data_IF_545552315153
#
_entry.id   IF_545552315153
#
_cell.length_a   1.000
_cell.length_b   1.000
_cell.length_c   1.000
_cell.angle_alpha   90.00
_cell.angle_beta   90.00
_cell.angle_gamma   90.00
#
_symmetry.space_group_name_H-M   'P 1'
#
loop_
_entity.id
_entity.type
_entity.pdbx_description
1 polymer ?
#
# COMPACT_ATOMS: atom_id res chain seq x y z
N UNK A 1 21.99 17.66 11.42
CA UNK A 1 21.41 16.53 11.24
C UNK A 1 22.28 15.95 9.73
N UNK A 2 23.06 14.97 10.18
CA UNK A 2 24.42 14.30 9.29
C UNK A 2 24.03 13.78 7.97
N UNK A 3 24.21 13.95 7.26
CA UNK A 3 23.48 12.92 5.75
C UNK A 3 24.35 11.70 5.46
N UNK A 4 25.08 11.05 7.16
CA UNK A 4 25.30 9.66 7.15
C UNK A 4 24.16 8.85 7.82
N UNK A 5 23.45 9.62 8.62
CA UNK A 5 22.01 9.35 9.31
C UNK A 5 20.80 9.08 8.10
N UNK A 6 20.85 10.33 6.95
CA UNK A 6 19.85 9.73 5.72
C UNK A 6 19.64 8.63 5.03
N UNK A 7 21.61 8.66 4.47
CA UNK A 7 22.08 7.57 4.51
C UNK A 7 21.77 6.37 4.91
N UNK A 8 22.31 5.87 6.12
CA UNK A 8 22.21 4.76 6.70
C UNK A 8 20.37 4.32 6.99
N UNK A 9 19.87 5.21 7.09
CA UNK A 9 18.32 4.86 7.66
C UNK A 9 17.34 4.50 6.45
N UNK A 10 17.52 5.45 5.23
CA UNK A 10 17.07 4.67 4.23
C UNK A 10 17.42 3.11 3.79
N UNK A 11 18.95 3.01 3.87
CA UNK A 11 19.76 1.86 3.29
C UNK A 11 18.38 0.83 3.85
N UNK A 12 18.15 0.70 5.48
CA UNK A 12 17.67 -0.06 6.10
C UNK A 12 16.22 -0.72 5.81
N UNK A 13 15.36 0.65 5.24
CA UNK A 13 14.27 0.52 4.73
C UNK A 13 14.25 0.14 3.64
N UNK A 14 15.29 -0.09 2.49
CA UNK A 14 15.26 -0.23 1.24
C UNK A 14 15.48 -1.94 1.47
N UNK A 15 16.42 -2.21 1.79
CA UNK A 15 16.90 -3.87 2.81
C UNK A 15 15.49 -4.46 2.99
N UNK A 16 14.58 -3.67 3.85
CA UNK A 16 12.98 -4.64 4.11
C UNK A 16 12.42 -4.33 2.91
N UNK A 17 12.21 -3.66 2.27
CA UNK A 17 11.47 -3.72 1.15
C UNK A 17 12.02 -4.81 -0.12
N UNK A 18 13.10 -4.59 -0.32
CA UNK A 18 13.46 -5.48 -1.00
C UNK A 18 13.12 -6.66 -0.91
N UNK A 19 13.63 -7.44 0.12
CA UNK A 19 13.40 -8.66 1.08
C UNK A 19 12.33 -8.65 0.82
N UNK A 20 11.19 -7.95 1.04
CA UNK A 20 9.73 -8.16 1.30
C UNK A 20 9.21 -9.18 -0.42
N UNK A 21 9.62 -8.01 -1.10
CA UNK A 21 9.20 -8.20 -2.54
C UNK A 21 9.78 -9.18 -3.66
N UNK A 22 11.38 -9.93 -2.52
CA UNK A 22 12.22 -10.83 -3.13
C UNK A 22 11.37 -12.71 -2.47
N UNK A 23 11.01 -11.99 -1.21
CA UNK A 23 9.91 -13.07 -0.77
C UNK A 23 9.11 -13.22 -2.01
N UNK A 24 8.31 -12.56 -1.90
CA UNK A 24 6.53 -12.33 -2.77
C UNK A 24 7.48 -13.08 -4.27
N UNK A 25 8.13 -12.64 -4.89
CA UNK A 25 9.12 -13.19 -6.03
C UNK A 25 9.04 -14.27 -6.40
N UNK A 26 10.09 -14.94 -4.89
CA UNK A 26 10.83 -16.46 -4.75
C UNK A 26 9.32 -17.14 -4.45
N UNK A 27 8.08 -16.64 -3.87
CA UNK A 27 6.98 -17.56 -3.36
C UNK A 27 5.77 -17.64 -4.48
N UNK A 28 5.92 -16.57 -5.73
CA UNK A 28 5.25 -16.27 -6.52
C UNK A 28 4.91 -18.39 -7.58
N UNK A 29 5.87 -18.93 -8.06
CA UNK A 29 6.49 -19.80 -8.48
C UNK A 29 5.60 -21.15 -7.85
N UNK A 30 5.61 -21.18 -6.47
CA UNK A 30 4.96 -22.33 -5.96
C UNK A 30 3.78 -21.49 -5.66
N UNK A 31 3.43 -20.93 -5.12
CA UNK A 31 1.77 -20.28 -4.89
C UNK A 31 1.21 -20.26 -6.01
N UNK A 32 1.43 -19.62 -7.13
CA UNK A 32 0.74 -20.46 -8.64
C UNK A 32 0.60 -21.69 -9.26
N UNK A 33 1.60 -22.51 -8.74
CA UNK A 33 1.74 -24.23 -8.70
C UNK A 33 0.52 -25.00 -8.36
N UNK A 34 0.53 -24.23 -7.01
CA UNK A 34 0.05 -25.07 -6.16
C UNK A 34 -1.68 -25.15 -6.01
N UNK A 35 -1.66 -23.70 -5.70
CA UNK A 35 -3.12 -23.08 -5.47
C UNK A 35 -4.02 -22.90 -7.00
N UNK A 36 -5.06 -23.28 -6.73
CA UNK A 36 -6.46 -23.40 -7.89
C UNK A 36 -6.52 -21.85 -8.02
N UNK A 37 -7.29 -21.39 -9.60
CA UNK A 37 -7.67 -19.87 -9.57
C UNK A 37 -8.57 -19.56 -8.66
N UNK A 38 -9.45 -20.80 -7.72
CA UNK A 38 -10.65 -20.60 -7.01
C UNK A 38 -10.03 -19.84 -5.94
N UNK A 39 -9.07 -20.28 -5.39
CA UNK A 39 -8.36 -20.16 -4.12
C UNK A 39 -7.52 -18.69 -3.77
N UNK A 40 -7.48 -18.21 -5.18
CA UNK A 40 -6.72 -17.11 -5.57
C UNK A 40 -8.02 -15.93 -5.67
N UNK A 41 -9.67 -16.38 -5.56
CA UNK A 41 -10.80 -15.46 -5.46
C UNK A 41 -10.83 -15.31 -4.37
N UNK A 42 -10.95 -16.18 -3.45
CA UNK A 42 -10.90 -16.75 -1.94
C UNK A 42 -9.97 -15.02 -1.60
N UNK A 43 -8.85 -15.40 -1.81
CA UNK A 43 -7.60 -14.27 -1.59
C UNK A 43 -7.90 -13.08 -1.80
N UNK A 44 -8.18 -12.72 -2.51
CA UNK A 44 -8.99 -11.89 -3.53
C UNK A 44 -9.76 -11.13 -2.19
N UNK A 45 -10.85 -11.56 -2.28
CA UNK A 45 -12.47 -11.18 -1.47
C UNK A 45 -11.07 -10.89 0.07
N UNK A 46 -10.90 -11.78 1.04
CA UNK A 46 -10.02 -11.18 2.09
C UNK A 46 -9.09 -10.12 1.71
N UNK A 47 -8.24 -10.61 0.73
CA UNK A 47 -7.21 -8.74 0.83
C UNK A 47 -7.96 -7.94 0.31
N UNK A 48 -8.80 -7.54 -0.17
CA UNK A 48 -9.29 -6.25 -0.99
C UNK A 48 -10.54 -5.84 0.61
N UNK A 49 -10.96 -6.64 1.36
CA UNK A 49 -11.77 -6.45 2.36
C UNK A 49 -10.64 -6.06 3.64
N UNK A 50 -9.83 -6.37 4.13
CA UNK A 50 -8.42 -6.26 4.45
C UNK A 50 -7.88 -4.42 4.23
N UNK A 51 -8.08 -4.35 2.87
CA UNK A 51 -7.37 -3.39 2.32
C UNK A 51 -8.75 -2.15 2.34
N UNK A 52 -9.76 -1.95 2.19
CA UNK A 52 -10.58 -1.23 2.67
C UNK A 52 -10.72 -0.83 4.06
N UNK A 53 -10.51 -1.88 4.99
CA UNK A 53 -10.89 -1.83 6.28
C UNK A 53 -9.37 -1.01 6.78
N UNK A 54 -8.15 -1.55 6.12
CA UNK A 54 -7.33 -0.37 6.50
C UNK A 54 -7.10 0.80 5.99
N UNK A 55 -7.79 1.19 4.82
CA UNK A 55 -8.19 2.25 4.16
C UNK A 55 -8.82 3.33 4.66
N UNK A 56 -10.32 2.82 5.82
CA UNK A 56 -10.78 3.48 6.33
C UNK A 56 -10.90 4.03 7.76
N UNK A 57 -9.81 2.36 7.97
CA UNK A 57 -9.54 2.79 9.92
C UNK A 57 -8.12 3.00 10.28
N UNK A 58 -7.31 2.49 9.73
CA UNK A 58 -6.32 2.32 9.77
C UNK A 58 -5.12 4.06 8.92
N UNK A 59 -5.19 3.86 7.98
CA UNK A 59 -4.53 4.93 7.26
C UNK A 59 -5.04 6.17 7.19
N UNK A 60 -6.31 6.94 7.49
CA UNK A 60 -7.23 7.72 7.68
C UNK A 60 -6.31 8.21 9.14
N UNK A 61 -6.57 7.56 10.11
CA UNK A 61 -5.71 8.62 11.38
C UNK A 61 -4.35 8.17 11.39
N UNK A 62 -3.94 7.40 10.90
CA UNK A 62 -1.94 7.09 10.91
C UNK A 62 -2.05 8.60 10.28
N UNK A 63 -2.06 8.93 8.83
CA UNK A 63 -1.81 9.92 8.51
C UNK A 63 -1.87 11.28 8.91
N UNK A 64 -2.52 11.53 9.63
CA UNK A 64 -2.63 13.07 11.08
C UNK A 64 -1.52 13.15 11.71
N UNK A 65 -0.81 11.62 12.39
CA UNK A 65 0.30 11.29 12.88
C UNK A 65 1.09 12.28 12.44
N UNK A 66 1.91 12.59 11.42
CA UNK A 66 3.25 13.44 11.03
C UNK A 66 2.60 15.12 11.21
N UNK A 67 1.48 15.79 11.07
CA UNK A 67 0.89 16.98 11.01
C UNK A 67 0.81 17.13 12.46
N UNK A 68 0.25 16.46 13.29
CA UNK A 68 0.11 16.60 15.08
C UNK A 68 1.45 16.62 15.39
N UNK A 69 2.43 15.55 15.28
CA UNK A 69 3.44 15.19 15.87
C UNK A 69 4.49 16.74 15.53
N UNK A 70 4.26 16.82 14.35
CA UNK A 70 4.98 18.34 14.11
C UNK A 70 5.06 19.12 14.69
N UNK A 71 3.88 19.78 14.70
CA UNK A 71 2.72 20.81 15.66
C UNK A 71 3.08 20.62 17.07
N UNK A 72 3.34 19.69 17.70
CA UNK A 72 3.42 19.66 19.26
C UNK A 72 4.63 19.88 19.78
N UNK A 73 4.69 21.01 20.73
CA UNK A 73 5.84 21.42 21.16
C UNK A 73 6.77 20.75 22.44
N UNK A 74 5.41 19.99 22.59
CA UNK A 74 5.87 19.13 24.41
C UNK A 74 6.14 17.79 24.13
N UNK A 75 6.82 17.30 24.65
CA UNK A 75 7.05 15.40 24.62
C UNK A 75 6.38 14.60 25.39
N UNK A 76 5.53 14.94 26.35
CA UNK A 76 4.48 14.84 26.83
C UNK A 76 2.92 14.72 25.95
N UNK A 77 2.70 15.74 25.12
CA UNK A 77 1.59 16.20 23.94
C UNK A 77 1.92 14.73 23.04
N UNK A 78 3.43 14.92 22.40
CA UNK A 78 3.39 13.83 21.19
C UNK A 78 3.02 12.25 22.04
N UNK A 79 3.68 11.69 23.13
CA UNK A 79 3.02 10.75 23.35
C UNK A 79 1.42 10.70 23.92
N UNK A 80 0.43 11.70 23.96
CA UNK A 80 -0.73 11.64 24.14
C UNK A 80 -1.44 11.85 22.81
N UNK A 81 -0.67 12.06 22.15
CA UNK A 81 -1.48 11.85 20.33
C UNK A 81 -1.32 10.79 19.80
N UNK A 82 0.16 10.25 20.41
CA UNK A 82 0.56 8.82 19.66
C UNK A 82 -0.06 7.85 20.31
N UNK A 83 -0.76 7.94 21.80
CA UNK A 83 -1.49 7.03 22.60
C UNK A 83 -2.67 6.84 22.31
N UNK A 84 -3.56 8.27 22.05
CA UNK A 84 -4.49 8.26 21.78
C UNK A 84 -5.25 7.73 19.85
N UNK A 85 -4.34 7.70 18.94
CA UNK A 85 -4.54 7.38 17.91
C UNK A 85 -4.31 6.45 17.60
N UNK A 86 -3.48 5.59 18.61
CA UNK A 86 -3.00 3.54 18.96
C UNK A 86 -3.86 3.20 19.02
N UNK A 87 -4.53 3.70 20.59
CA UNK A 87 -5.49 2.84 21.41
C UNK A 87 -6.97 3.05 20.25
N UNK A 88 -7.35 4.30 19.97
CA UNK A 88 -8.57 4.26 18.85
C UNK A 88 -8.01 3.73 17.68
N UNK A 89 -7.47 3.35 17.08
CA UNK A 89 -7.55 2.40 15.91
C UNK A 89 -7.50 1.09 16.10
N UNK A 90 -6.83 0.78 17.65
CA UNK A 90 -6.35 -0.76 17.59
C UNK A 90 -7.69 -1.22 18.73
N UNK A 91 -9.02 -0.13 19.35
CA UNK A 91 -10.12 -0.05 19.24
C UNK A 91 -11.27 -0.60 18.37
N UNK A 92 -10.92 0.23 17.21
CA UNK A 92 -11.75 0.02 16.39
C UNK A 92 -11.55 -1.42 15.62
N UNK A 93 -10.10 -1.22 14.92
CA UNK A 93 -10.05 -2.57 13.98
C UNK A 93 -10.03 -3.80 15.28
N UNK A 94 -9.76 -4.27 16.58
CA UNK A 94 -10.12 -5.13 17.13
C UNK A 94 -11.91 -4.78 17.18
N UNK A 95 -13.19 -4.08 17.40
CA UNK A 95 -14.10 -4.45 17.32
C UNK A 95 -14.42 -4.96 15.52
N UNK A 96 -14.11 -4.34 14.79
CA UNK A 96 -14.25 -4.88 13.71
C UNK A 96 -13.06 -6.13 13.18
N UNK A 97 -12.63 -6.71 14.16
CA UNK A 97 -12.23 -8.03 13.71
C UNK A 97 -12.81 -8.96 14.65
N UNK A 98 -13.82 -8.40 15.82
CA UNK A 98 -14.84 -9.12 16.46
C UNK A 98 -15.69 -9.00 15.45
N UNK A 99 -16.33 -8.17 14.76
CA UNK A 99 -17.35 -8.25 13.88
C UNK A 99 -17.40 -9.14 13.00
N UNK A 100 -16.66 -9.19 12.23
CA UNK A 100 -16.02 -10.00 11.21
C UNK A 100 -15.96 -11.27 11.55
N UNK A 101 -15.06 -11.93 12.41
CA UNK A 101 -15.24 -13.00 13.40
C UNK A 101 -16.61 -13.90 13.75
N UNK A 102 -17.47 -12.97 14.55
CA UNK A 102 -18.70 -13.51 14.20
C UNK A 102 -19.46 -13.73 13.04
N UNK A 103 -19.34 -12.79 12.18
CA UNK A 103 -20.36 -12.67 11.32
C UNK A 103 -19.43 -13.99 10.29
N UNK A 104 -18.35 -14.55 10.02
CA UNK A 104 -17.53 -15.11 9.17
C UNK A 104 -18.38 -16.32 8.41
N UNK A 105 -19.21 -16.80 9.34
CA UNK A 105 -20.16 -18.24 8.91
C UNK A 105 -21.12 -17.69 8.08
N UNK A 106 -21.52 -16.40 8.35
CA UNK A 106 -22.62 -15.35 7.27
C UNK A 106 -22.14 -15.02 5.77
N UNK A 107 -20.98 -14.66 6.51
CA UNK A 107 -19.70 -14.15 5.11
C UNK A 107 -19.92 -15.07 3.92
N UNK A 108 -19.53 -16.09 4.53
CA UNK A 108 -18.66 -17.40 3.57
C UNK A 108 -19.95 -18.26 3.08
N UNK A 109 -21.35 -17.89 3.98
CA UNK A 109 -22.03 -18.46 2.86
C UNK A 109 -22.74 -17.53 1.32
N UNK A 110 -22.64 -16.22 2.00
CA UNK A 110 -23.11 -15.10 1.50
C UNK A 110 -22.15 -15.15 -0.02
N UNK A 111 -20.84 -14.81 0.49
CA UNK A 111 -19.71 -14.78 -1.49
C UNK A 111 -19.55 -15.65 -1.54
N UNK A 112 -18.99 -17.19 -1.00
CA UNK A 112 -18.43 -17.96 -1.16
C UNK A 112 -19.48 -19.59 -1.30
N UNK A 113 -20.78 -19.18 -0.89
CA UNK A 113 -21.74 -20.23 -1.12
C UNK A 113 -21.40 -21.96 -0.64
N UNK A 114 -20.12 -21.79 0.56
CA UNK A 114 -19.99 -22.87 1.20
C UNK A 114 -18.97 -22.45 2.27
N UNK A 115 -19.54 -23.35 3.47
CA UNK A 115 -19.15 -23.08 5.14
C UNK A 115 -17.98 -23.29 5.19
N UNK A 116 -16.86 -23.82 4.18
CA UNK A 116 -15.60 -24.71 4.64
C UNK A 116 -14.60 -23.62 4.10
N UNK A 117 -14.55 -22.16 4.07
CA UNK A 117 -13.87 -21.33 4.39
C UNK A 117 -14.03 -20.56 5.65
N UNK A 118 -14.55 -20.56 6.10
CA UNK A 118 -15.05 -19.56 7.50
C UNK A 118 -13.91 -19.38 8.51
N UNK A 119 -13.10 -20.92 8.49
CA UNK A 119 -11.50 -20.71 9.31
C UNK A 119 -10.47 -19.88 8.73
N UNK A 120 -10.47 -19.72 7.45
CA UNK A 120 -9.68 -19.02 6.59
C UNK A 120 -9.93 -17.83 6.39
N UNK A 121 -11.19 -17.08 6.33
CA UNK A 121 -11.99 -15.90 6.38
C UNK A 121 -11.77 -15.21 7.97
N UNK A 122 -11.61 -15.95 9.21
CA UNK A 122 -11.71 -15.36 10.25
C UNK A 122 -9.87 -14.87 10.38
N UNK A 123 -8.50 -16.06 10.25
CA UNK A 123 -7.41 -16.03 10.16
C UNK A 123 -7.06 -15.03 8.95
N UNK A 124 -7.74 -14.73 8.35
CA UNK A 124 -7.67 -13.54 7.60
C UNK A 124 -7.76 -12.01 8.24
N UNK A 125 -9.20 -12.22 8.66
CA UNK A 125 -9.31 -11.08 9.48
C UNK A 125 -8.26 -10.54 10.65
N UNK A 126 -7.81 -12.13 11.31
CA UNK A 126 -6.65 -11.80 12.07
C UNK A 126 -5.91 -11.04 11.50
N UNK A 127 -4.65 -11.50 10.67
CA UNK A 127 -3.82 -11.43 9.56
C UNK A 127 -3.78 -9.81 9.51
N UNK A 128 -5.18 -9.09 8.87
CA UNK A 128 -5.34 -7.98 8.83
C UNK A 128 -5.13 -6.97 9.87
N UNK A 129 -5.99 -7.40 10.71
CA UNK A 129 -5.96 -6.76 12.11
C UNK A 129 -4.17 -6.15 12.74
N UNK A 130 -3.58 -7.32 12.81
CA UNK A 130 -2.08 -7.26 13.28
C UNK A 130 -1.54 -6.48 12.11
N UNK A 131 -1.50 -6.76 10.86
CA UNK A 131 -0.53 -5.83 10.22
C UNK A 131 -1.15 -4.57 10.17
N UNK A 132 -2.13 -4.31 9.97
CA UNK A 132 -2.93 -2.85 10.32
C UNK A 132 -2.36 -2.12 11.47
N UNK A 133 -2.53 -2.95 12.74
CA UNK A 133 -1.90 -2.32 14.21
C UNK A 133 -0.38 -1.84 13.78
N UNK A 134 0.33 -3.01 13.00
CA UNK A 134 1.79 -3.14 13.03
C UNK A 134 1.83 -2.09 12.06
N UNK A 135 1.68 -1.71 11.25
CA UNK A 135 1.95 -0.22 9.96
C UNK A 135 1.59 0.70 10.88
N UNK A 136 0.80 1.06 12.06
CA UNK A 136 0.51 2.37 12.50
C UNK A 136 1.69 2.37 13.88
N UNK A 137 2.18 1.14 14.54
CA UNK A 137 3.29 1.48 15.12
C UNK A 137 4.60 2.03 14.51
N UNK A 138 4.73 1.76 13.19
CA UNK A 138 5.68 1.71 12.46
C UNK A 138 5.96 3.25 12.19
N UNK A 139 4.69 3.75 11.95
CA UNK A 139 4.25 5.29 12.04
C UNK A 139 5.40 5.98 12.91
N UNK A 140 4.94 5.83 14.11
CA UNK A 140 4.87 6.14 15.20
C UNK A 140 6.94 5.83 15.56
N UNK A 141 7.31 4.68 15.20
CA UNK A 141 8.42 4.23 14.87
C UNK A 141 9.26 5.41 13.90
N UNK A 142 8.84 5.56 12.86
CA UNK A 142 9.41 7.26 11.86
C UNK A 142 9.63 8.16 12.35
N UNK A 143 8.28 9.25 12.97
CA UNK A 143 8.33 9.77 13.60
C UNK A 143 9.39 10.22 14.83
N UNK A 144 9.69 9.48 15.70
CA UNK A 144 10.40 9.58 16.85
C UNK A 144 12.29 9.31 16.62
N UNK A 145 12.29 8.88 15.03
CA UNK A 145 13.38 8.97 14.57
C UNK A 145 14.23 7.60 14.89
N UNK A 146 13.53 6.34 15.24
CA UNK A 146 14.33 5.23 15.71
C UNK A 146 14.52 4.27 14.58
N UNK A 147 14.96 4.83 13.64
CA UNK A 147 14.90 4.05 12.37
C UNK A 147 15.43 2.43 12.21
N UNK A 148 16.62 2.22 12.93
CA UNK A 148 16.81 1.05 12.99
C UNK A 148 15.92 -0.24 13.41
N UNK A 149 15.00 0.23 14.64
CA UNK A 149 13.99 -0.51 15.16
C UNK A 149 13.58 -1.06 13.59
N UNK A 150 13.15 -0.54 12.91
CA UNK A 150 12.17 -0.98 11.40
C UNK A 150 13.05 -2.14 10.88
N UNK A 151 14.03 -2.41 10.18
CA UNK A 151 14.67 -3.54 9.67
C UNK A 151 15.18 -4.29 10.70
N UNK A 152 15.14 -4.36 12.31
CA UNK A 152 15.32 -5.23 13.27
C UNK A 152 14.04 -5.90 13.59
N UNK A 153 12.72 -5.05 13.48
CA UNK A 153 11.40 -6.21 13.96
C UNK A 153 11.35 -6.55 11.80
N UNK A 154 10.96 -5.72 11.04
CA UNK A 154 10.51 -6.85 9.80
C UNK A 154 11.13 -7.38 9.27
N UNK A 155 12.65 -7.37 9.11
CA UNK A 155 13.55 -8.68 8.54
C UNK A 155 13.22 -9.90 9.05
N UNK A 156 13.27 -9.85 10.68
CA UNK A 156 13.07 -11.13 11.49
C UNK A 156 11.45 -11.62 11.26
N UNK A 157 10.84 -10.98 11.42
CA UNK A 157 9.15 -11.02 10.76
C UNK A 157 8.88 -12.02 9.36
N UNK A 158 9.78 -11.15 8.16
CA UNK A 158 9.81 -11.69 6.84
C UNK A 158 10.36 -13.16 6.90
N UNK A 159 11.27 -13.71 7.55
CA UNK A 159 11.86 -14.03 7.86
C UNK A 159 11.65 -15.60 8.42
N UNK A 160 10.70 -15.45 9.51
CA UNK A 160 9.47 -15.71 10.26
C UNK A 160 8.48 -16.47 9.13
N UNK A 161 8.07 -15.71 8.31
CA UNK A 161 6.75 -15.61 7.22
C UNK A 161 7.56 -16.08 6.37
N UNK A 162 8.19 -16.27 5.80
CA UNK A 162 8.80 -17.44 4.32
C UNK A 162 9.35 -18.28 5.03
N UNK A 163 9.82 -18.86 6.28
CA UNK A 163 10.52 -19.65 7.12
C UNK A 163 9.56 -20.95 7.31
N UNK A 164 8.23 -20.20 7.77
CA UNK A 164 6.78 -20.68 7.62
C UNK A 164 6.18 -20.93 6.53
N UNK A 165 6.20 -20.34 5.33
CA UNK A 165 5.80 -20.80 3.98
C UNK A 165 6.46 -21.88 3.79
N UNK A 166 7.96 -22.24 3.51
CA UNK A 166 8.93 -23.10 3.40
C UNK A 166 8.14 -24.42 4.11
N UNK A 167 8.13 -24.48 5.31
CA UNK A 167 7.93 -25.76 5.65
C UNK A 167 6.35 -26.53 5.45
N UNK A 168 6.05 -25.30 5.15
CA UNK A 168 4.21 -25.21 4.85
C UNK A 168 4.13 -26.49 3.22
N UNK A 169 5.43 -25.74 2.20
CA UNK A 169 5.94 -26.37 1.49
C UNK A 169 5.87 -27.66 1.68
N UNK A 170 7.12 -28.02 2.54
CA UNK A 170 7.96 -28.98 2.54
C UNK A 170 7.04 -30.58 3.07
N UNK A 171 6.34 -29.52 3.62
CA UNK A 171 5.30 -30.73 4.44
C UNK A 171 3.88 -31.49 3.43
N UNK A 172 3.81 -30.69 2.21
CA UNK A 172 2.95 -31.09 1.61
C UNK A 172 1.46 -30.55 2.17
N UNK A 173 1.61 -29.66 2.87
CA UNK A 173 0.06 -29.11 3.23
C UNK A 173 -0.20 -27.59 2.96
N UNK A 174 0.47 -27.19 1.97
CA UNK A 174 0.24 -26.04 1.72
C UNK A 174 -1.23 -25.83 1.01
N UNK A 175 -1.97 -25.03 1.65
CA UNK A 175 -3.50 -24.65 1.72
C UNK A 175 -3.40 -22.98 1.94
N UNK A 176 -4.43 -22.32 1.61
CA UNK A 176 -4.71 -21.25 1.55
C UNK A 176 -4.74 -20.76 3.42
N UNK A 177 -5.23 -21.84 4.21
CA UNK A 177 -4.90 -21.57 5.54
C UNK A 177 -3.70 -21.36 6.05
N UNK A 178 -2.32 -21.88 5.40
CA UNK A 178 -1.04 -22.02 5.79
C UNK A 178 -0.35 -20.63 5.55
N UNK A 179 -0.74 -20.27 4.62
CA UNK A 179 -0.38 -18.62 4.08
C UNK A 179 -1.08 -17.68 5.20
N UNK A 180 -2.40 -17.67 5.58
CA UNK A 180 -2.61 -16.36 6.34
C UNK A 180 -2.32 -16.94 8.06
N UNK A 181 -1.99 -18.27 8.19
CA UNK A 181 -1.38 -18.60 9.93
C UNK A 181 0.37 -17.98 10.26
N UNK A 182 0.73 -17.82 8.45
CA UNK A 182 2.65 -18.04 8.54
C UNK A 182 2.25 -16.07 8.54
N UNK A 183 1.11 -15.17 7.61
CA UNK A 183 1.14 -13.91 8.01
C UNK A 183 0.22 -13.25 8.83
N UNK A 184 -0.22 -13.97 9.91
CA UNK A 184 -0.68 -13.73 11.53
C UNK A 184 0.35 -13.70 12.55
N UNK A 185 1.12 -14.76 12.11
CA UNK A 185 2.59 -15.45 13.47
C UNK A 185 3.14 -14.03 13.32
N UNK A 186 3.56 -13.98 11.68
CA UNK A 186 4.72 -12.46 11.30
C UNK A 186 3.78 -11.15 12.01
N UNK A 187 2.55 -11.16 11.70
CA UNK A 187 2.14 -9.77 12.15
C UNK A 187 2.07 -9.68 13.73
N UNK A 188 1.72 -10.91 14.51
CA UNK A 188 1.84 -10.79 15.58
C UNK A 188 3.50 -10.69 16.79
N UNK A 189 4.09 -11.46 15.92
CA UNK A 189 6.00 -10.77 16.36
C UNK A 189 6.04 -9.51 16.30
N UNK A 190 5.49 -8.97 14.98
CA UNK A 190 6.26 -7.36 14.87
C UNK A 190 5.43 -6.78 15.25
N UNK A 191 3.69 -7.14 15.97
CA UNK A 191 3.11 -5.87 16.85
C UNK A 191 3.99 -6.33 18.27
N UNK A 192 3.52 -7.64 18.66
CA UNK A 192 4.45 -7.81 19.71
C UNK A 192 5.82 -6.79 20.43
N UNK A 193 6.37 -6.65 19.49
CA UNK A 193 7.89 -6.49 19.57
C UNK A 193 7.76 -4.92 19.48
N UNK A 194 6.79 -3.94 18.13
CA UNK A 194 6.73 -2.83 18.63
C UNK A 194 5.87 -2.24 19.69
N UNK A 195 5.05 -2.83 20.51
CA UNK A 195 4.52 -2.35 21.17
C UNK A 195 5.51 -2.83 22.54
N UNK A 196 6.35 -3.68 22.57
CA UNK A 196 7.24 -3.78 23.91
C UNK A 196 7.74 -2.74 23.83
N UNK A 197 7.98 -2.12 22.45
CA UNK A 197 9.40 -1.42 22.21
C UNK A 197 8.92 0.56 22.75
N UNK A 198 7.91 0.46 22.36
CA UNK A 198 7.02 1.84 22.22
C UNK A 198 6.13 1.96 23.15
N UNK A 199 6.57 0.79 24.60
CA UNK A 199 5.59 1.38 25.77
C UNK A 199 5.83 2.63 26.41
N UNK A 200 6.94 3.10 26.52
CA UNK A 200 7.13 4.65 26.82
C UNK A 200 6.56 5.44 26.28
N UNK A 201 6.52 5.56 24.87
CA UNK A 201 5.48 6.34 24.01
C UNK A 201 4.15 6.15 24.21
N UNK A 202 3.49 5.05 24.83
CA UNK A 202 1.84 4.70 25.08
C UNK A 202 1.75 4.78 26.14
N UNK A 203 2.09 5.94 27.27
CA UNK A 203 1.81 6.37 28.66
C UNK A 203 0.90 7.34 28.53
N UNK A 204 0.43 8.09 27.15
CA UNK A 204 -0.36 9.25 26.86
C UNK A 204 -1.53 9.40 27.52
N UNK A 205 -2.17 10.06 28.13
CA UNK A 205 -3.67 9.98 28.68
C UNK A 205 -4.45 10.69 27.13
N UNK A 206 -5.56 9.69 27.42
CA UNK A 206 -6.39 9.82 26.40
C UNK A 206 -7.45 10.81 25.95
N UNK A 207 -6.89 11.59 24.72
CA UNK A 207 -7.25 12.91 24.57
C UNK A 207 -8.65 12.70 23.12
N UNK A 208 -10.06 13.04 23.64
CA UNK A 208 -10.65 13.12 22.90
C UNK A 208 -10.88 14.42 21.56
N UNK A 209 -10.44 15.43 22.06
CA UNK A 209 -10.19 16.53 21.65
C UNK A 209 -8.95 16.41 20.05
N UNK A 210 -8.47 15.88 20.84
CA UNK A 210 -6.81 15.07 19.70
C UNK A 210 -7.50 14.05 18.43
N UNK A 211 -8.36 13.65 18.98
CA UNK A 211 -9.00 12.11 18.24
C UNK A 211 -9.72 12.87 16.93
N UNK A 212 -10.50 14.07 17.45
CA UNK A 212 -11.26 14.70 16.12
C UNK A 212 -10.39 15.19 15.39
N UNK A 213 -9.35 16.26 15.64
CA UNK A 213 -8.28 16.68 14.72
C UNK A 213 -8.18 15.93 13.77
N UNK A 214 -7.12 14.52 14.58
CA UNK A 214 -6.49 13.45 13.80
C UNK A 214 -7.80 12.71 12.87
N UNK A 215 -9.34 13.03 13.11
CA UNK A 215 -10.18 12.25 12.38
C UNK A 215 -10.51 12.73 11.25
N UNK A 216 -10.56 14.54 11.53
CA UNK A 216 -10.67 15.49 10.35
C UNK A 216 -9.71 15.72 9.39
N UNK A 217 -8.45 15.18 9.82
CA UNK A 217 -7.44 14.88 8.84
C UNK A 217 -7.38 13.68 8.11
N UNK A 218 -7.43 13.17 8.83
CA UNK A 218 -7.46 11.92 8.25
C UNK A 218 -9.05 11.57 7.20
N UNK A 219 -10.00 12.24 7.59
CA UNK A 219 -11.28 12.29 6.83
C UNK A 219 -10.96 13.33 5.23
N UNK A 220 -10.18 14.70 5.45
CA UNK A 220 -9.64 15.00 4.27
C UNK A 220 -8.96 14.04 3.45
N UNK A 221 -8.18 13.36 3.70
CA UNK A 221 -7.30 12.36 2.97
C UNK A 221 -7.90 11.06 2.64
N UNK A 222 -9.34 10.66 3.35
CA UNK A 222 -9.75 9.54 2.85
C UNK A 222 -10.29 9.28 1.68
N UNK A 223 -10.36 10.36 0.62
CA UNK A 223 -11.47 10.50 -0.74
C UNK A 223 -9.99 10.26 -1.74
N UNK A 224 -7.91 10.42 -1.44
CA UNK A 224 -7.02 10.36 -2.14
C UNK A 224 -6.59 9.17 -2.02
N UNK A 225 -6.98 8.43 -0.52
CA UNK A 225 -6.52 7.57 -0.23
C UNK A 225 -7.55 6.08 -1.41
N UNK A 226 -8.81 6.71 -0.78
CA UNK A 226 -9.84 5.75 -2.09
C UNK A 226 -9.23 5.75 -3.33
N UNK A 227 -9.30 6.89 -3.97
CA UNK A 227 -8.96 6.62 -5.28
C UNK A 227 -7.62 5.40 -5.68
N UNK A 228 -6.49 5.60 -4.82
CA UNK A 228 -5.22 5.01 -4.85
C UNK A 228 -5.75 3.72 -4.74
N UNK A 229 -6.98 3.22 -3.61
CA UNK A 229 -7.25 1.58 -2.95
C UNK A 229 -7.83 1.42 -4.61
N UNK A 230 -8.88 1.98 -5.16
CA UNK A 230 -9.95 1.33 -6.43
C UNK A 230 -8.68 1.47 -7.32
N UNK A 231 -8.02 2.31 -7.61
CA UNK A 231 -6.86 1.73 -8.76
C UNK A 231 -6.24 0.86 -8.72
N UNK A 232 -5.77 0.24 -7.29
CA UNK A 232 -4.66 -0.44 -7.49
C UNK A 232 -5.26 -1.84 -6.60
N UNK A 233 -6.21 -2.15 -5.96
CA UNK A 233 -6.55 -3.39 -5.31
C UNK A 233 -8.42 -3.33 -5.95
N UNK A 234 -8.83 -2.73 -6.23
CA UNK A 234 -10.27 -3.28 -7.30
C UNK A 234 -10.59 -4.25 -7.82
N UNK A 235 -9.57 -3.90 -8.75
CA UNK A 235 -9.18 -5.24 -10.10
C UNK A 235 -9.92 -5.97 -9.78
N UNK A 236 -9.67 -7.27 -9.50
CA UNK A 236 -10.23 -8.50 -9.15
C UNK A 236 -12.05 -8.31 -8.92
N UNK A 237 -12.31 -7.43 -8.08
CA UNK A 237 -13.67 -7.11 -7.77
C UNK A 237 -14.56 -6.98 -9.08
N UNK A 238 -13.95 -5.90 -9.61
CA UNK A 238 -14.60 -5.62 -10.95
C UNK A 238 -14.65 -6.85 -11.58
N UNK A 239 -13.43 -7.49 -12.19
CA UNK A 239 -13.59 -8.44 -13.07
C UNK A 239 -14.23 -10.14 -12.71
N UNK A 240 -14.24 -9.75 -11.47
CA UNK A 240 -14.81 -11.21 -10.79
C UNK A 240 -16.70 -10.58 -11.41
N UNK A 241 -17.07 -9.54 -10.98
CA UNK A 241 -18.50 -9.64 -11.43
C UNK A 241 -18.85 -9.23 -12.40
N UNK A 242 -17.87 -8.96 -13.47
CA UNK A 242 -18.30 -8.97 -14.63
C UNK A 242 -18.28 -10.29 -15.58
N UNK A 243 -17.96 -11.10 -14.84
CA UNK A 243 -17.67 -12.56 -15.00
C UNK A 243 -16.38 -13.35 -16.02
N UNK A 244 -15.36 -12.34 -15.64
CA UNK A 244 -14.23 -12.34 -16.07
C UNK A 244 -13.09 -12.98 -14.90
N UNK A 245 -13.81 -14.02 -14.64
CA UNK A 245 -13.03 -14.42 -12.99
C UNK A 245 -11.34 -15.31 -13.52
N UNK A 246 -11.27 -15.67 -15.33
CA UNK A 246 -10.24 -15.82 -15.18
C UNK A 246 -9.14 -15.05 -15.03
N UNK A 247 -9.25 -13.90 -15.95
CA UNK A 247 -8.44 -12.61 -15.74
C UNK A 247 -8.41 -11.92 -14.42
N UNK A 248 -8.71 -11.58 -13.58
CA UNK A 248 -8.90 -11.14 -12.60
C UNK A 248 -7.05 -11.85 -11.95
N UNK A 249 -7.01 -13.62 -11.94
CA UNK A 249 -5.98 -14.49 -11.41
C UNK A 249 -4.81 -13.85 -12.25
N UNK A 250 -5.13 -13.77 -13.34
CA UNK A 250 -3.71 -12.80 -14.73
C UNK A 250 -3.29 -11.71 -14.39
N UNK A 251 -4.58 -11.04 -14.03
CA UNK A 251 -3.86 -9.90 -13.83
C UNK A 251 -3.31 -9.15 -12.37
N UNK A 252 -3.71 -10.34 -11.12
CA UNK A 252 -3.10 -10.28 -10.27
C UNK A 252 -1.41 -10.49 -9.89
N UNK A 253 -1.29 -11.72 -10.78
CA UNK A 253 0.44 -11.86 -11.23
C UNK A 253 0.96 -10.28 -12.24
N UNK A 254 0.16 -10.13 -13.03
CA UNK A 254 0.93 -8.69 -13.83
C UNK A 254 0.63 -7.27 -12.82
N UNK A 255 0.17 -7.28 -12.14
CA UNK A 255 0.27 -5.88 -11.40
C UNK A 255 1.30 -6.15 -10.25
N UNK A 256 1.40 -7.48 -9.94
CA UNK A 256 2.68 -7.81 -8.97
C UNK A 256 3.79 -7.37 -9.70
N UNK A 257 3.98 -8.15 -10.94
CA UNK A 257 5.51 -7.51 -11.90
C UNK A 257 5.66 -6.38 -12.20
N UNK A 258 4.28 -5.52 -12.46
CA UNK A 258 4.63 -4.11 -12.52
C UNK A 258 5.07 -3.32 -11.76
N UNK A 259 4.12 -3.52 -10.77
CA UNK A 259 4.65 -3.28 -9.39
C UNK A 259 5.91 -3.01 -8.75
N UNK A 260 6.87 -3.81 -9.58
CA UNK A 260 8.40 -3.50 -9.50
C UNK A 260 8.78 -2.10 -9.89
N UNK A 261 7.97 -1.27 -10.51
CA UNK A 261 8.50 -0.05 -10.81
C UNK A 261 7.76 0.75 -9.55
N UNK A 262 6.87 0.59 -8.94
CA UNK A 262 6.63 0.99 -7.70
C UNK A 262 7.69 1.59 -6.65
N UNK A 263 8.26 0.19 -6.41
CA UNK A 263 9.69 -0.42 -5.50
C UNK A 263 10.45 0.53 -6.38
N UNK A 264 10.68 0.51 -6.98
CA UNK A 264 12.09 1.60 -7.74
C UNK A 264 11.33 2.97 -7.52
N UNK A 265 10.77 3.75 -7.57
CA UNK A 265 10.22 5.01 -7.10
C UNK A 265 10.03 5.50 -5.64
N UNK A 266 9.56 4.40 -4.92
CA UNK A 266 9.09 4.34 -3.40
C UNK A 266 10.65 4.96 -2.73
N UNK A 267 11.23 3.91 -3.38
CA UNK A 267 12.88 4.21 -2.89
C UNK A 267 13.60 5.47 -2.90
N UNK A 268 13.23 6.35 -4.07
CA UNK A 268 13.88 7.44 -4.96
C UNK A 268 12.86 8.44 -4.19
N UNK A 269 11.42 8.02 -3.71
CA UNK A 269 11.12 9.70 -3.11
C UNK A 269 10.88 9.44 -1.28
N UNK A 270 11.47 8.33 -1.09
CA UNK A 270 11.97 8.14 0.63
C UNK A 270 13.20 9.36 0.25
N UNK A 271 14.33 9.18 -0.31
CA UNK A 271 15.66 9.94 -0.14
C UNK A 271 15.13 11.78 -0.46
N UNK A 272 14.17 11.65 -1.95
CA UNK A 272 13.67 13.20 -2.35
C UNK A 272 12.67 13.81 -1.96
N UNK A 273 12.22 13.58 -1.26
CA UNK A 273 10.75 14.32 -0.16
C UNK A 273 11.07 15.13 0.66
N UNK A 274 11.92 14.36 1.67
CA UNK A 274 13.00 15.82 2.77
C UNK A 274 14.00 16.50 2.33
N UNK A 275 14.71 16.35 0.88
CA UNK A 275 15.63 16.83 0.29
C UNK A 275 14.62 17.88 -0.51
N UNK A 276 13.61 18.20 -1.00
CA UNK A 276 12.85 18.89 -1.43
C UNK A 276 12.09 20.07 -0.36
N UNK A 277 11.84 19.02 0.60
CA UNK A 277 11.00 20.12 1.76
C UNK A 277 11.74 20.89 2.93
N UNK A 278 13.32 20.18 2.88
CA UNK A 278 14.40 21.38 3.42
C UNK A 278 15.23 22.22 2.94
N UNK A 279 14.76 22.31 1.58
CA UNK A 279 15.44 23.45 0.76
C UNK A 279 14.78 24.00 -0.24
N UNK A 280 13.52 24.27 0.15
CA UNK A 280 12.22 24.84 -0.07
C UNK A 280 11.92 26.11 -0.65
N UNK A 281 12.93 26.69 0.14
CA UNK A 281 13.08 28.25 0.27
C UNK A 281 14.43 28.97 -0.29
N UNK A 282 15.49 27.79 -1.00
CA UNK A 282 16.44 27.78 -2.01
C UNK A 282 15.78 28.86 -3.47
N UNK A 283 16.35 29.85 -4.28
CA UNK A 283 15.93 30.17 -5.34
C UNK A 283 16.34 29.32 -6.01
N UNK A 284 17.18 28.41 -5.91
CA UNK A 284 17.95 27.49 -7.48
C UNK A 284 17.06 25.87 -7.66
N UNK A 285 16.27 26.04 -6.16
CA UNK A 285 15.52 24.38 -6.12
C UNK A 285 14.55 24.26 -7.60
N UNK A 286 13.79 24.64 -7.56
CA UNK A 286 13.09 24.96 -9.03
C UNK A 286 13.58 24.18 -10.52
N UNK A 287 14.93 24.36 -10.55
CA UNK A 287 15.84 23.90 -11.93
C UNK A 287 16.18 22.87 -11.35
N UNK A 288 16.70 22.25 -10.36
CA UNK A 288 17.05 21.34 -9.28
C UNK A 288 16.20 19.96 -9.71
N UNK A 289 15.10 20.56 -9.21
CA UNK A 289 14.07 19.64 -9.24
C UNK A 289 13.23 19.76 -10.50
N UNK A 290 13.17 20.38 -11.67
CA UNK A 290 13.18 19.84 -13.07
C UNK A 290 14.05 19.25 -13.66
N UNK A 291 15.13 19.07 -13.19
CA UNK A 291 16.29 18.25 -13.82
C UNK A 291 16.21 16.74 -12.65
N UNK A 292 16.40 16.49 -11.99
CA UNK A 292 16.57 15.33 -11.18
C UNK A 292 14.81 14.79 -11.67
N UNK A 293 14.12 15.59 -11.78
CA UNK A 293 12.66 15.02 -12.04
C UNK A 293 12.58 14.73 -13.58
N UNK A 294 13.31 15.12 -14.57
CA UNK A 294 13.14 14.83 -15.77
C UNK A 294 14.27 13.79 -15.72
N UNK A 295 15.65 13.31 -15.32
CA UNK A 295 16.26 12.16 -14.90
C UNK A 295 15.55 11.01 -14.81
N UNK A 296 14.95 10.99 -13.56
CA UNK A 296 14.00 10.38 -13.30
C UNK A 296 12.73 9.72 -13.39
N UNK A 297 12.01 10.50 -14.28
CA UNK A 297 11.14 10.16 -15.57
C UNK A 297 11.58 9.62 -16.56
N UNK A 298 13.18 10.07 -17.50
CA UNK A 298 13.72 8.70 -17.79
C UNK A 298 14.01 7.65 -17.36
N UNK A 299 14.54 7.35 -16.59
CA UNK A 299 15.19 6.34 -16.11
C UNK A 299 13.90 5.08 -15.29
N UNK A 300 12.60 5.99 -15.20
CA UNK A 300 11.48 5.05 -14.77
C UNK A 300 10.57 4.41 -16.04
N UNK A 301 11.09 5.35 -17.19
CA UNK A 301 10.03 4.95 -18.61
C UNK A 301 11.02 3.63 -19.21
N UNK A 302 12.31 3.89 -19.08
CA UNK A 302 12.83 2.89 -19.39
C UNK A 302 12.95 1.66 -19.35
N UNK A 303 13.00 2.03 -17.53
CA UNK A 303 12.58 0.72 -16.96
C UNK A 303 11.15 0.21 -17.04
N UNK A 304 10.02 0.66 -17.57
CA UNK A 304 9.45 0.47 -17.68
C UNK A 304 9.07 -0.48 -19.42
N UNK A 305 10.03 0.17 -19.93
CA UNK A 305 10.05 -0.54 -21.09
C UNK A 305 11.18 -1.73 -21.48
N UNK A 306 11.94 -2.00 -20.44
CA UNK A 306 12.33 -2.69 -20.61
C UNK A 306 11.82 -3.92 -19.62
N UNK A 307 11.08 -4.08 -18.67
CA UNK A 307 9.90 -4.70 -18.13
C UNK A 307 8.97 -5.18 -19.12
N UNK A 308 8.46 -4.19 -19.90
CA UNK A 308 7.31 -4.63 -21.28
C UNK A 308 8.02 -5.85 -22.30
N UNK A 309 9.92 -5.49 -22.64
CA UNK A 309 10.32 -6.13 -23.54
C UNK A 309 10.11 -7.47 -22.61
N UNK A 310 10.50 -7.39 -21.86
CA UNK A 310 11.50 -8.94 -21.01
C UNK A 310 9.58 -9.65 -20.07
N UNK A 311 8.75 -8.95 -20.59
CA UNK A 311 7.73 -9.59 -19.75
C UNK A 311 7.26 -10.99 -20.23
N UNK A 312 7.48 -11.91 -21.31
CA UNK A 312 7.00 -12.86 -21.95
C UNK A 312 7.79 -13.65 -20.87
N UNK A 313 9.25 -13.35 -21.03
CA UNK A 313 10.65 -14.15 -20.40
C UNK A 313 10.02 -14.19 -18.86
N UNK A 314 9.91 -13.24 -18.41
CA UNK A 314 9.31 -13.36 -16.95
C UNK A 314 8.75 -14.01 -16.52
N UNK A 315 7.46 -14.09 -17.02
CA UNK A 315 6.48 -15.31 -17.14
C UNK A 315 6.58 -16.47 -17.09
N UNK A 316 7.64 -17.00 -18.34
CA UNK A 316 7.74 -18.48 -18.55
C UNK A 316 8.65 -18.88 -16.95
N UNK A 317 9.48 -18.02 -16.56
CA UNK A 317 10.32 -18.16 -15.69
C UNK A 317 9.50 -18.30 -13.85
N UNK A 318 8.63 -17.30 -13.71
CA UNK A 318 7.99 -17.54 -12.91
C UNK A 318 6.38 -17.60 -12.77
N UNK A 319 5.97 -17.59 -13.74
CA UNK A 319 4.29 -18.17 -13.36
C UNK A 319 4.34 -19.18 -14.37
N UNK A 320 3.26 -19.90 -13.24
CA UNK A 320 2.83 -21.51 -13.66
C UNK A 320 2.32 -21.15 -15.49
N UNK A 321 2.25 -22.43 -15.67
CA UNK A 321 1.42 -22.60 -16.94
C UNK A 321 0.16 -21.88 -17.32
N UNK A 322 -0.52 -22.01 -16.33
CA UNK A 322 -2.19 -21.27 -16.31
C UNK A 322 -2.07 -19.79 -16.22
N UNK A 323 -1.08 -18.86 -15.93
CA UNK A 323 -0.35 -17.78 -15.94
C UNK A 323 0.19 -17.13 -16.52
N UNK A 324 0.54 -17.88 -17.90
CA UNK A 324 1.50 -16.95 -18.74
C UNK A 324 0.90 -15.94 -19.51
N UNK A 325 -0.27 -15.98 -19.80
CA UNK A 325 -1.12 -15.29 -20.86
C UNK A 325 -1.01 -13.52 -20.01
N UNK A 326 -0.67 -13.86 -19.18
CA UNK A 326 -0.88 -12.71 -18.19
C UNK A 326 -0.08 -11.67 -18.69
N UNK A 327 1.31 -11.93 -19.29
CA UNK A 327 2.06 -11.19 -20.06
C UNK A 327 1.99 -9.99 -20.62
N UNK A 328 0.19 -10.11 -21.35
CA UNK A 328 -0.39 -9.27 -21.85
C UNK A 328 -0.47 -8.00 -21.47
N UNK A 329 -0.96 -8.15 -20.31
CA UNK A 329 -1.72 -6.84 -19.27
C UNK A 329 -0.57 -5.92 -19.02
N UNK A 330 0.89 -6.33 -19.00
CA UNK A 330 1.83 -5.48 -18.56
C UNK A 330 2.53 -4.66 -18.89
N UNK A 331 2.29 -4.26 -20.20
CA UNK A 331 2.66 -3.14 -20.39
C UNK A 331 1.37 -2.15 -20.20
N UNK A 332 0.35 -2.42 -20.28
CA UNK A 332 -0.98 -1.15 -19.94
C UNK A 332 -0.97 -1.07 -18.19
N UNK A 333 -0.30 -2.07 -17.40
CA UNK A 333 -0.12 -1.97 -16.27
C UNK A 333 1.20 -1.10 -15.71
N UNK A 334 2.57 -0.94 -16.53
CA UNK A 334 3.01 -0.71 -16.63
C UNK A 334 2.84 0.75 -16.77
N UNK A 335 2.52 1.20 -17.87
CA UNK A 335 1.89 2.88 -17.96
C UNK A 335 1.13 3.45 -16.44
N UNK A 336 0.20 2.81 -16.03
CA UNK A 336 -0.76 3.09 -15.46
C UNK A 336 0.05 3.33 -14.23
N UNK A 337 1.14 2.38 -13.43
CA UNK A 337 2.61 2.43 -12.41
C UNK A 337 2.82 3.79 -12.62
N UNK A 338 3.50 4.03 -13.44
CA UNK A 338 4.45 5.16 -14.05
C UNK A 338 3.68 6.46 -13.66
N UNK A 339 2.75 6.59 -14.27
CA UNK A 339 1.43 7.66 -13.99
C UNK A 339 1.36 8.10 -12.56
N UNK A 340 1.25 6.85 -12.14
CA UNK A 340 0.97 6.74 -10.18
C UNK A 340 2.61 7.23 -9.58
N UNK A 341 3.22 6.34 -10.57
CA UNK A 341 4.51 7.49 -9.34
C UNK A 341 5.46 8.90 -9.96
N UNK A 342 4.21 9.34 -11.21
CA UNK A 342 4.39 10.83 -11.03
C UNK A 342 3.48 11.45 -10.41
N UNK A 343 2.35 10.95 -10.20
CA UNK A 343 1.66 11.43 -9.28
C UNK A 343 2.00 11.50 -7.38
N UNK A 344 2.76 10.38 -7.28
CA UNK A 344 3.48 10.74 -5.78
C UNK A 344 4.74 11.63 -6.02
N UNK A 345 5.40 11.89 -6.69
CA UNK A 345 6.50 12.37 -6.63
C UNK A 345 6.05 14.19 -7.24
N UNK A 346 4.68 14.37 -7.77
CA UNK A 346 4.47 15.97 -8.08
C UNK A 346 3.89 16.59 -6.50
N UNK A 347 3.11 14.92 -5.44
CA UNK A 347 2.59 15.49 -4.39
C UNK A 347 3.12 16.34 -3.29
N UNK A 348 4.86 15.74 -3.51
CA UNK A 348 5.63 16.82 -2.14
C UNK A 348 5.65 18.39 -2.49
N UNK A 349 5.23 19.06 -3.30
CA UNK A 349 4.52 20.33 -3.26
C UNK A 349 3.22 20.67 -2.14
N UNK A 350 2.41 19.91 -2.45
CA UNK A 350 1.16 20.01 -1.54
C UNK A 350 1.44 19.34 -0.59
N UNK A 351 2.09 18.94 0.11
CA UNK A 351 2.53 18.11 1.58
C UNK A 351 3.68 19.22 2.05
N UNK A 352 4.33 19.76 1.30
CA UNK A 352 5.15 20.91 2.05
C UNK A 352 4.48 22.23 2.60
N UNK A 353 2.91 22.58 2.31
CA UNK A 353 2.60 23.58 2.29
C UNK A 353 1.13 22.78 3.29
N UNK A 354 0.98 21.74 3.65
CA UNK A 354 0.61 20.71 4.64
C UNK A 354 -1.28 21.00 3.91
N UNK A 355 -1.48 21.10 3.00
CA UNK A 355 -2.77 21.68 2.36
C UNK A 355 -3.71 20.17 2.13
N UNK A 356 -3.90 19.58 2.81
CA UNK A 356 -4.79 18.47 2.87
C UNK A 356 -5.82 18.65 2.24
N UNK A 357 -6.68 19.65 1.84
CA UNK A 357 -7.64 19.87 1.71
C UNK A 357 -7.91 19.60 0.13
N UNK A 358 -6.70 20.31 -0.38
CA UNK A 358 -6.85 19.59 -1.99
C UNK A 358 -6.38 18.54 -2.46
N UNK A 359 -5.74 17.14 -1.48
CA UNK A 359 -5.87 15.82 -1.61
C UNK A 359 -7.57 15.03 -1.89
N UNK A 360 -8.14 16.22 -0.91
CA UNK A 360 -9.74 15.52 -0.75
C UNK A 360 -10.49 15.97 -2.28
N UNK A 361 -10.50 16.80 -2.67
CA UNK A 361 -11.01 16.64 -3.87
C UNK A 361 -10.41 16.39 -4.95
N UNK A 362 -9.01 16.23 -5.68
CA UNK A 362 -8.47 15.67 -6.42
C UNK A 362 -8.77 14.09 -6.15
N UNK A 363 -8.97 13.62 -4.86
CA UNK A 363 -9.27 12.07 -4.87
C UNK A 363 -10.54 11.48 -5.05
N UNK A 364 -11.39 12.75 -4.71
CA UNK A 364 -12.73 12.33 -5.47
C UNK A 364 -12.97 12.42 -6.38
N UNK A 365 -12.30 13.28 -7.47
CA UNK A 365 -12.90 13.35 -9.13
C UNK A 365 -12.05 12.43 -9.70
N UNK A 366 -10.79 11.95 -9.14
CA UNK A 366 -10.06 10.65 -9.48
C UNK A 366 -10.85 9.29 -9.09
N UNK A 367 -11.88 9.13 -8.18
CA UNK A 367 -12.03 7.97 -7.77
C UNK A 367 -13.25 7.74 -8.87
N UNK A 368 -13.83 8.84 -8.80
CA UNK A 368 -15.22 8.83 -9.70
C UNK A 368 -15.29 9.05 -11.56
N UNK A 369 -13.76 9.38 -11.55
CA UNK A 369 -13.14 8.81 -12.92
C UNK A 369 -12.82 7.53 -13.07
N UNK A 370 -12.44 7.03 -12.40
CA UNK A 370 -11.97 5.39 -11.99
C UNK A 370 -13.21 5.02 -11.76
N UNK A 371 -14.96 4.99 -11.73
CA UNK A 371 -15.83 4.30 -11.01
C UNK A 371 -16.37 4.55 -12.94
N UNK A 372 -16.49 5.49 -13.41
CA UNK A 372 -17.19 5.77 -14.74
C UNK A 372 -16.31 5.05 -15.70
N UNK A 373 -15.05 4.55 -15.88
CA UNK A 373 -14.36 4.28 -16.45
C UNK A 373 -14.43 2.72 -16.64
N UNK A 374 -14.64 2.04 -15.22
CA UNK A 374 -14.61 0.64 -14.87
C UNK A 374 -15.82 0.29 -15.09
N UNK A 375 -16.81 1.02 -14.84
CA UNK A 375 -18.25 0.44 -14.94
C UNK A 375 -18.91 0.32 -16.07
N UNK A 376 -18.25 1.53 -16.90
CA UNK A 376 -18.58 1.34 -18.55
C UNK A 376 -17.53 0.58 -19.31
N UNK A 377 -16.60 0.21 -19.28
CA UNK A 377 -15.58 -0.47 -19.83
C UNK A 377 -15.23 -2.23 -19.58
N UNK A 378 -15.18 -2.19 -18.07
CA UNK A 378 -14.54 -3.90 -17.65
C UNK A 378 -15.98 -4.50 -18.37
N UNK A 379 -17.34 -4.72 -18.27
CA UNK A 379 -18.29 -5.56 -18.74
C UNK A 379 -17.81 -5.81 -20.66
N UNK A 380 -17.46 -4.92 -21.28
CA UNK A 380 -16.78 -5.51 -22.79
C UNK A 380 -15.53 -5.80 -23.04
N UNK A 381 -14.86 -5.15 -22.56
CA UNK A 381 -13.24 -5.22 -22.40
C UNK A 381 -12.48 -6.52 -21.46
N UNK A 382 -13.03 -6.33 -20.56
CA UNK A 382 -12.55 -7.15 -19.43
C UNK A 382 -11.41 -6.79 -18.49
N UNK A 383 -10.43 -7.34 -18.27
CA UNK A 383 -9.37 -6.86 -17.74
C UNK A 383 -8.66 -5.51 -18.35
N UNK A 384 -8.52 -5.53 -19.86
CA UNK A 384 -8.45 -3.79 -20.13
C UNK A 384 -9.34 -3.06 -19.68
N UNK A 385 -10.23 -2.98 -19.46
CA UNK A 385 -10.95 -2.03 -19.29
C UNK A 385 -10.31 -1.52 -17.72
N UNK A 386 -9.93 -2.09 -17.17
CA UNK A 386 -9.59 -1.66 -15.99
C UNK A 386 -8.38 -1.22 -16.09
N UNK A 387 -7.27 -1.72 -16.44
CA UNK A 387 -6.32 -1.21 -17.07
C UNK A 387 -6.33 0.53 -16.86
N UNK A 388 -7.42 0.73 -18.43
CA UNK A 388 -7.82 2.10 -18.89
C UNK A 388 -8.42 2.87 -17.75
N UNK A 389 -9.13 2.35 -16.99
CA UNK A 389 -9.42 2.78 -15.70
C UNK A 389 -8.59 3.61 -14.73
N UNK A 390 -7.78 2.68 -14.61
CA UNK A 390 -6.45 3.29 -13.42
C UNK A 390 -5.98 4.24 -14.36
N UNK A 391 -5.32 4.06 -15.81
CA UNK A 391 -4.76 5.48 -16.37
C UNK A 391 -5.42 6.24 -16.49
N UNK A 392 -6.78 6.27 -16.54
CA UNK A 392 -7.49 7.86 -16.70
C UNK A 392 -7.77 8.25 -15.26
N UNK A 393 -7.90 7.06 -14.04
CA UNK A 393 -8.07 7.73 -12.57
C UNK A 393 -6.79 8.50 -12.53
N UNK A 394 -5.43 7.68 -12.82
CA UNK A 394 -4.04 8.39 -12.61
C UNK A 394 -3.48 9.57 -13.02
N UNK A 395 -4.26 9.48 -14.51
CA UNK A 395 -3.81 10.85 -15.36
C UNK A 395 -4.69 12.16 -14.61
N UNK A 396 -6.06 11.67 -14.29
CA UNK A 396 -6.91 12.87 -13.46
C UNK A 396 -5.90 13.29 -12.71
N UNK A 397 -5.62 12.42 -11.47
CA UNK A 397 -4.97 13.04 -10.21
C UNK A 397 -3.86 13.81 -10.57
N UNK A 398 -2.95 13.28 -11.73
CA UNK A 398 -1.45 13.92 -11.62
C UNK A 398 -2.08 15.38 -12.74
N UNK A 399 -2.69 15.41 -13.40
CA UNK A 399 -3.57 17.16 -13.88
C UNK A 399 -3.87 17.78 -13.06
N UNK A 400 -4.96 17.42 -12.20
CA UNK A 400 -5.68 18.28 -11.14
C UNK A 400 -4.03 18.64 -10.28
N UNK A 401 -3.22 17.79 -9.65
CA UNK A 401 -1.81 18.19 -8.98
C UNK A 401 -1.16 18.91 -9.40
N UNK A 402 -0.83 18.79 -10.92
CA UNK A 402 0.16 20.05 -11.14
C UNK A 402 -0.74 21.26 -11.57
N UNK A 403 -2.25 21.45 -11.75
CA UNK A 403 -2.79 22.25 -11.86
C UNK A 403 -2.64 23.13 -10.48
N UNK A 404 -2.75 22.61 -9.41
CA UNK A 404 -2.87 22.81 -7.91
C UNK A 404 -1.69 23.54 -7.38
N UNK A 405 -0.74 22.71 -7.91
CA UNK A 405 0.48 22.43 -7.02
C UNK A 405 1.33 24.06 -7.99
N UNK A 406 1.15 24.08 -9.34
CA UNK A 406 1.46 25.16 -10.02
C UNK A 406 1.53 26.42 -9.17
N UNK A 407 -0.26 26.59 -8.57
CA UNK A 407 -0.56 27.67 -7.64
C UNK A 407 0.15 28.26 -6.81
N UNK A 408 1.00 27.27 -6.20
CA UNK A 408 1.43 27.12 -4.56
C UNK A 408 3.02 26.91 -4.71
N UNK A 409 3.58 26.52 -5.77
CA UNK A 409 4.85 26.16 -5.91
C UNK A 409 5.05 26.29 -7.63
N UNK A 410 5.35 27.44 -8.46
CA UNK A 410 5.13 27.28 -9.84
C UNK A 410 6.67 26.99 -10.20
N UNK A 411 6.53 25.80 -10.35
CA UNK A 411 7.38 25.10 -11.23
C UNK A 411 7.38 24.55 -12.52
N UNK A 412 8.11 24.81 -13.46
CA UNK A 412 7.21 24.89 -14.83
C UNK A 412 7.85 23.26 -15.16
N UNK A 413 7.50 21.87 -14.51
CA UNK A 413 8.12 20.80 -15.02
C UNK A 413 7.29 20.27 -16.76
N UNK A 414 8.76 19.66 -17.22
CA UNK A 414 8.46 19.36 -19.00
C UNK A 414 7.22 18.31 -19.07
#
# INVERSE_FOLDING_TARGET
MSAKFIFGSSAGYLGVTIADNAARLLLLPWMTRILTPADYGVMLLIGNGAALINLLFGFGLAQALPTLFSNAETDSSRRAISTTIILSIGGILSALYLATALLSREISVFFLHTPSYSGVIALGALSAFLNAWSLCLVFIVRLVEKHKLYPMVQVPALILQVGLLGWFIASSSLTIKSQYIATALAGLFTTATYVVTLRHWLTGGFQVNKLAEAACIGAQMLPWQIAVLLATSSAAFFLTRAGHVNDSGLFLVASGAAGLLVLVSSNFEGVWTPFVLRRKDEPDIAKTQIRIFSLYSATLLMAAATLCVFAHELFIVLAGPAFRSGYLFVPGLAIAYCLFCFVTGFSQGLQARQRTVHYAWIGAIASAAFLAVALSLTPSLGAWGIVAAMIASFLVMLVLLQLASARFMPVSYP
#
